data_IF_414726346426
#
_entry.id   IF_414726346426
#
_cell.length_a   1.000
_cell.length_b   1.000
_cell.length_c   1.000
_cell.angle_alpha   90.00
_cell.angle_beta   90.00
_cell.angle_gamma   90.00
#
_symmetry.space_group_name_H-M   'P 1'
#
loop_
_entity.id
_entity.type
_entity.pdbx_description
1 polymer ?
#
# COMPACT_ATOMS: atom_id res chain seq x y z
N UNK A 1 46.55 23.78 53.00
CA UNK A 1 45.03 23.10 52.99
C UNK A 1 45.85 21.35 52.82
N UNK A 2 45.91 21.06 53.97
CA UNK A 2 44.71 20.47 54.97
C UNK A 2 43.58 19.84 54.70
N UNK A 3 44.10 18.36 54.96
CA UNK A 3 43.20 17.97 55.87
C UNK A 3 41.61 17.42 55.66
N UNK A 4 40.91 16.97 54.90
CA UNK A 4 39.45 17.01 55.04
C UNK A 4 39.05 15.03 54.06
N UNK A 5 40.30 13.93 54.45
CA UNK A 5 39.55 12.75 54.22
C UNK A 5 39.59 11.73 55.79
N UNK A 6 39.11 12.38 56.93
CA UNK A 6 39.18 11.55 58.14
C UNK A 6 38.24 10.90 58.92
N UNK A 7 36.88 11.24 58.46
CA UNK A 7 35.57 11.14 59.08
C UNK A 7 34.94 9.71 58.96
N UNK A 8 35.82 9.05 57.85
CA UNK A 8 35.13 7.82 57.69
C UNK A 8 35.40 6.38 58.52
N UNK A 9 36.35 6.72 59.75
CA UNK A 9 36.92 5.88 60.74
C UNK A 9 36.21 5.54 61.98
N UNK A 10 35.76 6.65 62.32
CA UNK A 10 35.03 6.85 64.00
C UNK A 10 34.11 6.79 64.17
N UNK A 11 32.55 6.85 63.55
CA UNK A 11 30.96 6.44 63.89
C UNK A 11 31.16 4.83 64.10
N UNK A 12 31.96 3.70 63.56
CA UNK A 12 31.74 2.69 63.48
C UNK A 12 32.10 1.97 64.84
N UNK A 13 32.53 2.55 65.60
CA UNK A 13 32.99 1.95 67.22
C UNK A 13 32.64 2.65 68.67
N UNK A 14 31.43 3.30 68.75
CA UNK A 14 30.70 4.16 69.72
C UNK A 14 29.44 4.29 70.31
N UNK A 15 28.65 3.25 69.70
CA UNK A 15 27.48 3.01 70.05
C UNK A 15 27.46 1.03 70.55
N UNK A 16 28.80 0.84 71.00
CA UNK A 16 28.21 -0.28 72.33
C UNK A 16 28.64 0.18 72.73
N UNK A 17 27.46 -0.03 73.89
CA UNK A 17 26.98 -0.29 75.75
C UNK A 17 26.19 0.80 76.39
N UNK A 18 24.97 0.86 76.38
CA UNK A 18 24.51 0.71 78.03
C UNK A 18 23.13 0.32 77.57
N UNK A 19 23.03 -1.05 78.23
CA UNK A 19 21.96 -1.33 78.96
C UNK A 19 20.76 -1.36 78.37
N UNK A 20 19.50 -3.02 78.10
CA UNK A 20 19.41 -3.64 79.30
C UNK A 20 19.64 -4.82 78.24
N UNK A 21 19.64 -6.01 78.78
CA UNK A 21 19.28 -7.77 78.62
C UNK A 21 17.48 -7.54 79.40
N UNK A 22 16.41 -7.79 78.46
CA UNK A 22 15.58 -9.04 78.58
C UNK A 22 15.87 -10.14 77.77
N UNK A 23 16.17 -10.93 78.94
CA UNK A 23 15.90 -12.42 78.43
C UNK A 23 15.09 -12.72 77.24
N UNK A 24 15.69 -13.10 75.70
CA UNK A 24 14.80 -13.22 74.63
C UNK A 24 15.54 -15.08 74.59
N UNK A 25 14.37 -16.03 74.60
CA UNK A 25 14.64 -17.64 74.43
C UNK A 25 15.74 -17.21 72.75
N UNK A 26 16.57 -17.69 73.17
CA UNK A 26 17.75 -18.04 71.66
C UNK A 26 16.40 -19.68 70.80
N UNK A 27 15.24 -19.74 70.79
CA UNK A 27 14.77 -20.32 69.56
C UNK A 27 15.44 -20.92 68.62
N UNK A 28 15.91 -21.88 69.14
CA UNK A 28 16.21 -22.72 68.16
C UNK A 28 15.61 -22.44 66.82
N UNK A 29 15.93 -21.97 65.69
CA UNK A 29 15.41 -21.20 64.36
C UNK A 29 15.84 -22.57 63.25
N UNK A 30 14.46 -23.66 63.11
CA UNK A 30 14.90 -24.41 62.35
C UNK A 30 15.82 -24.40 60.91
N UNK A 31 16.16 -25.47 60.65
CA UNK A 31 17.56 -25.24 59.49
C UNK A 31 16.69 -24.86 58.33
N UNK A 32 14.94 -24.64 57.82
CA UNK A 32 13.67 -24.19 57.08
C UNK A 32 14.04 -22.79 57.31
N UNK A 33 13.89 -22.47 58.48
CA UNK A 33 13.91 -20.59 58.51
C UNK A 33 14.76 -20.11 58.87
N UNK A 34 16.15 -20.60 58.95
CA UNK A 34 17.23 -19.95 58.47
C UNK A 34 17.51 -19.41 57.02
N UNK A 35 16.82 -20.71 55.84
CA UNK A 35 17.13 -20.67 54.25
C UNK A 35 16.04 -19.79 54.13
N UNK A 36 14.83 -19.36 54.68
CA UNK A 36 13.94 -18.81 54.68
C UNK A 36 14.20 -16.75 54.20
N UNK A 37 14.87 -16.98 55.71
CA UNK A 37 15.43 -15.36 55.82
C UNK A 37 17.09 -15.64 54.61
N UNK A 38 17.01 -16.30 55.20
CA UNK A 38 18.70 -16.19 53.35
C UNK A 38 17.99 -15.64 52.35
N UNK A 39 17.34 -16.34 51.90
CA UNK A 39 16.22 -16.60 50.81
C UNK A 39 16.11 -14.71 50.39
N UNK A 40 14.83 -14.39 51.16
CA UNK A 40 14.06 -12.90 51.89
C UNK A 40 15.56 -12.48 51.82
N UNK A 41 15.99 -12.57 52.28
CA UNK A 41 17.44 -11.28 52.56
C UNK A 41 17.74 -11.20 51.24
N UNK A 42 18.14 -11.85 50.18
CA UNK A 42 19.05 -12.55 48.84
C UNK A 42 17.96 -11.61 47.77
N UNK A 43 16.66 -11.44 47.63
CA UNK A 43 16.25 -10.97 47.19
C UNK A 43 15.56 -9.47 47.40
N UNK A 44 15.66 -8.97 48.77
CA UNK A 44 15.88 -7.48 49.26
C UNK A 44 16.46 -6.76 48.51
N UNK A 45 18.30 -7.75 48.46
CA UNK A 45 19.07 -6.85 47.87
C UNK A 45 19.13 -7.13 46.72
N UNK A 46 19.13 -7.94 46.14
CA UNK A 46 18.87 -7.88 44.28
C UNK A 46 17.54 -7.27 44.27
N UNK A 47 16.33 -6.88 44.89
CA UNK A 47 15.45 -5.33 44.42
C UNK A 47 16.46 -4.14 44.62
N UNK A 48 17.53 -4.11 44.84
CA UNK A 48 18.26 -3.15 45.65
C UNK A 48 19.12 -2.61 44.57
N UNK A 49 20.31 -3.91 44.08
CA UNK A 49 21.02 -3.63 43.28
C UNK A 49 21.34 -4.91 42.33
N UNK A 50 20.78 -5.09 41.45
CA UNK A 50 20.69 -5.67 40.50
C UNK A 50 22.19 -6.89 39.99
N UNK A 51 22.92 -6.41 40.18
CA UNK A 51 24.31 -7.01 39.52
C UNK A 51 24.56 -9.02 39.58
N UNK A 52 23.66 -9.54 40.52
CA UNK A 52 23.94 -10.87 40.92
C UNK A 52 22.82 -11.58 40.16
N UNK A 53 21.61 -11.30 39.61
CA UNK A 53 20.37 -12.14 39.30
C UNK A 53 20.53 -13.46 38.53
N UNK A 54 21.50 -13.19 37.65
CA UNK A 54 21.73 -14.27 37.17
C UNK A 54 22.07 -15.55 37.91
N UNK A 55 23.09 -15.21 39.01
CA UNK A 55 23.36 -16.33 40.05
C UNK A 55 22.28 -16.57 40.72
N UNK A 56 21.90 -15.78 41.60
CA UNK A 56 20.39 -16.02 42.29
C UNK A 56 19.52 -17.00 41.75
N UNK A 57 18.99 -16.77 39.96
CA UNK A 57 18.34 -17.68 39.27
C UNK A 57 18.92 -19.34 38.80
N UNK A 58 20.12 -19.12 38.68
CA UNK A 58 20.18 -20.42 39.44
C UNK A 58 20.25 -21.81 40.59
N UNK A 59 20.38 -20.61 41.39
CA UNK A 59 20.55 -21.01 42.98
C UNK A 59 19.36 -21.13 43.50
N UNK A 60 17.92 -21.05 42.69
CA UNK A 60 16.62 -21.04 42.68
C UNK A 60 16.38 -22.43 42.85
N UNK A 61 16.80 -23.85 42.76
CA UNK A 61 17.11 -25.02 43.26
C UNK A 61 17.37 -25.40 44.59
N UNK A 62 18.10 -24.05 45.07
CA UNK A 62 18.09 -24.69 46.79
C UNK A 62 17.12 -24.01 47.63
N UNK A 63 16.11 -23.08 46.98
CA UNK A 63 14.60 -22.94 47.70
C UNK A 63 13.36 -23.37 47.29
N UNK A 64 13.84 -24.66 46.76
CA UNK A 64 12.58 -25.18 45.93
C UNK A 64 11.06 -25.34 46.80
N UNK A 65 11.57 -26.05 48.49
CA UNK A 65 10.85 -26.09 49.65
C UNK A 65 10.09 -25.15 50.29
N UNK A 66 10.63 -23.81 49.82
CA UNK A 66 10.81 -22.89 50.61
C UNK A 66 8.81 -21.70 50.22
N UNK A 67 7.94 -21.60 51.43
CA UNK A 67 6.91 -20.50 51.04
C UNK A 67 7.37 -19.21 50.65
N UNK A 68 6.53 -19.01 49.09
CA UNK A 68 7.24 -17.74 48.52
C UNK A 68 6.06 -16.93 48.83
N UNK A 69 6.76 -15.66 49.51
CA UNK A 69 5.98 -13.98 49.63
C UNK A 69 5.46 -13.65 48.06
N UNK A 70 4.30 -13.56 47.90
CA UNK A 70 4.04 -12.56 46.72
C UNK A 70 4.84 -11.56 46.14
N UNK A 71 5.91 -10.95 47.03
CA UNK A 71 6.36 -9.64 46.96
C UNK A 71 7.82 -10.52 45.84
N UNK A 72 8.19 -11.23 46.17
CA UNK A 72 9.27 -12.07 45.71
C UNK A 72 8.54 -12.94 44.13
N UNK A 73 7.89 -13.05 44.28
CA UNK A 73 6.90 -13.86 42.82
C UNK A 73 6.89 -12.69 41.99
N UNK A 74 6.45 -11.59 42.74
CA UNK A 74 5.89 -10.26 41.59
C UNK A 74 7.79 -9.55 41.34
N UNK A 75 8.61 -9.94 42.08
CA UNK A 75 9.87 -9.89 42.02
C UNK A 75 10.48 -10.82 40.57
N UNK A 76 10.17 -11.87 40.53
CA UNK A 76 10.93 -13.06 39.65
C UNK A 76 10.01 -13.02 38.36
N UNK A 77 8.98 -12.32 38.41
CA UNK A 77 7.94 -12.34 37.12
C UNK A 77 8.16 -10.77 36.97
N UNK A 78 8.96 -10.08 37.32
CA UNK A 78 9.19 -8.61 36.81
C UNK A 78 10.13 -8.77 35.43
N UNK A 79 9.78 -7.59 34.50
CA UNK A 79 10.44 -7.40 33.26
C UNK A 79 11.76 -7.83 33.04
N UNK A 80 12.78 -7.07 34.03
CA UNK A 80 14.02 -7.12 34.39
C UNK A 80 14.59 -8.47 34.81
N UNK A 81 13.49 -9.20 35.20
CA UNK A 81 14.02 -10.86 36.14
C UNK A 81 13.73 -11.95 34.88
N UNK A 82 12.43 -12.19 34.54
CA UNK A 82 11.64 -12.72 33.45
C UNK A 82 12.20 -12.44 32.09
N UNK A 83 13.49 -13.14 31.66
CA UNK A 83 13.65 -13.07 30.37
C UNK A 83 13.51 -14.07 29.82
N UNK A 84 13.61 -14.22 28.50
CA UNK A 84 14.10 -15.64 27.64
C UNK A 84 14.90 -16.67 28.09
N UNK A 85 15.84 -16.53 28.71
CA UNK A 85 17.26 -17.02 29.23
C UNK A 85 16.88 -17.72 30.55
N UNK A 86 16.06 -16.86 31.62
CA UNK A 86 15.69 -17.05 32.96
C UNK A 86 14.27 -18.06 32.77
N UNK A 87 13.12 -17.79 32.08
CA UNK A 87 11.91 -18.21 31.98
C UNK A 87 11.50 -19.20 32.51
N UNK A 88 12.36 -20.75 31.47
CA UNK A 88 12.24 -21.78 31.90
C UNK A 88 12.27 -22.44 33.71
N UNK A 89 13.74 -21.58 34.43
CA UNK A 89 13.68 -21.91 35.70
C UNK A 89 12.59 -21.07 36.62
N UNK A 90 12.40 -19.97 36.55
CA UNK A 90 11.42 -19.27 37.44
C UNK A 90 10.11 -19.94 36.93
N UNK A 91 9.59 -20.60 35.68
CA UNK A 91 8.49 -20.94 35.53
C UNK A 91 8.53 -22.55 36.48
N UNK A 92 9.53 -23.16 36.84
CA UNK A 92 10.06 -24.10 37.13
C UNK A 92 9.42 -24.50 38.61
N UNK A 93 10.58 -23.35 39.19
CA UNK A 93 10.30 -22.71 40.64
C UNK A 93 9.34 -22.61 41.20
N UNK A 94 8.37 -21.75 40.36
CA UNK A 94 7.26 -21.10 40.75
C UNK A 94 6.40 -22.28 41.02
N UNK A 95 6.26 -23.18 40.07
CA UNK A 95 5.11 -24.32 39.66
C UNK A 95 5.47 -24.88 40.96
N UNK A 96 6.26 -25.92 40.94
CA UNK A 96 6.51 -26.52 42.00
C UNK A 96 6.33 -26.23 43.81
N UNK A 97 6.29 -25.08 43.54
CA UNK A 97 5.76 -24.19 45.20
C UNK A 97 4.13 -24.33 45.36
N UNK A 98 3.54 -23.67 43.96
CA UNK A 98 2.23 -24.19 43.68
C UNK A 98 1.76 -25.50 43.97
N UNK A 99 1.84 -26.61 43.37
CA UNK A 99 1.93 -28.31 43.62
C UNK A 99 1.79 -27.99 44.95
N UNK A 100 2.62 -27.71 45.94
CA UNK A 100 2.49 -28.04 47.40
C UNK A 100 1.28 -27.61 47.91
N UNK A 101 1.04 -26.63 47.97
CA UNK A 101 -0.32 -25.49 48.95
C UNK A 101 -1.85 -25.54 48.51
N UNK A 102 -2.26 -26.42 47.50
CA UNK A 102 -3.57 -26.53 47.00
C UNK A 102 -4.09 -28.33 47.49
N UNK A 103 -3.79 -28.52 47.94
CA UNK A 103 -5.50 -29.59 48.31
C UNK A 103 -6.27 -29.10 49.82
N UNK A 104 -7.56 -28.55 49.15
CA UNK A 104 -8.46 -28.15 50.20
C UNK A 104 -9.34 -27.13 49.97
N UNK A 105 -10.51 -26.90 49.56
CA UNK A 105 -11.53 -25.23 49.47
C UNK A 105 -11.60 -25.19 48.13
N UNK A 106 -12.65 -26.28 47.12
CA UNK A 106 -13.75 -25.56 47.08
C UNK A 106 -14.63 -24.49 46.66
N UNK A 107 -14.52 -25.04 44.99
CA UNK A 107 -15.53 -24.52 44.51
C UNK A 107 -16.26 -22.71 44.69
N UNK A 108 -16.71 -22.56 43.27
CA UNK A 108 -17.65 -21.36 43.73
C UNK A 108 -17.40 -19.67 42.83
N UNK A 109 -16.09 -19.33 42.77
CA UNK A 109 -15.86 -17.76 42.62
C UNK A 109 -14.93 -17.70 41.18
N UNK A 110 -15.99 -17.71 39.91
CA UNK A 110 -15.15 -17.28 38.78
C UNK A 110 -15.61 -18.11 37.53
N UNK A 111 -16.31 -18.78 36.97
CA UNK A 111 -16.42 -18.47 35.51
C UNK A 111 -16.17 -17.27 34.38
N UNK A 112 -14.92 -16.92 34.64
CA UNK A 112 -14.63 -15.66 33.33
C UNK A 112 -12.75 -16.25 33.25
N UNK A 113 -12.60 -16.96 33.17
CA UNK A 113 -11.27 -16.95 32.15
C UNK A 113 -11.65 -17.15 30.75
N UNK A 114 -12.34 -16.43 30.06
CA UNK A 114 -12.63 -16.33 28.74
C UNK A 114 -11.00 -16.88 28.06
N UNK A 115 -11.22 -18.21 27.48
CA UNK A 115 -10.11 -18.50 26.41
C UNK A 115 -10.45 -17.29 25.41
N UNK A 116 -9.62 -15.97 25.58
CA UNK A 116 -9.60 -15.55 24.46
C UNK A 116 -8.62 -15.80 23.68
N UNK A 117 -8.75 -17.03 22.72
CA UNK A 117 -8.52 -16.97 21.76
C UNK A 117 -8.03 -15.67 21.10
N UNK A 118 -6.12 -16.03 21.09
CA UNK A 118 -5.79 -14.84 21.19
C UNK A 118 -5.75 -14.56 19.01
N UNK A 119 -6.70 -14.15 18.55
CA UNK A 119 -6.82 -14.28 17.17
C UNK A 119 -5.94 -13.75 16.35
N UNK A 120 -4.95 -12.69 16.84
CA UNK A 120 -3.56 -12.72 15.99
C UNK A 120 -2.54 -13.75 15.52
N UNK A 121 -2.58 -14.72 17.12
CA UNK A 121 -1.84 -16.16 16.97
C UNK A 121 -2.79 -16.91 16.09
N UNK A 122 -4.43 -16.86 15.98
CA UNK A 122 -4.61 -17.59 14.65
C UNK A 122 -4.18 -17.16 13.64
N UNK A 123 -4.59 -15.88 13.34
CA UNK A 123 -4.26 -15.11 12.26
C UNK A 123 -2.93 -15.44 11.43
N UNK A 124 -1.74 -15.44 12.48
CA UNK A 124 -0.41 -15.85 11.59
C UNK A 124 -0.30 -17.29 11.25
N UNK A 125 -0.88 -18.13 12.27
CA UNK A 125 -1.01 -19.63 11.88
C UNK A 125 -1.61 -19.83 10.36
N UNK A 126 -2.34 -18.95 10.00
CA UNK A 126 -3.25 -19.21 9.10
C UNK A 126 -2.40 -18.89 7.47
N UNK A 127 -1.81 -17.29 8.12
CA UNK A 127 -0.18 -17.27 6.81
C UNK A 127 0.83 -18.37 6.68
N UNK A 128 0.92 -19.48 7.72
CA UNK A 128 1.72 -20.31 7.64
C UNK A 128 1.52 -21.60 7.09
N UNK A 129 -0.26 -21.37 6.50
CA UNK A 129 -0.46 -22.79 5.62
C UNK A 129 0.39 -22.49 4.49
N UNK A 130 1.10 -24.16 3.87
CA UNK A 130 1.58 -23.93 2.63
C UNK A 130 0.40 -23.95 1.62
N UNK A 131 -0.12 -24.40 1.76
CA UNK A 131 -1.10 -24.86 0.95
C UNK A 131 -2.17 -23.79 0.46
N UNK A 132 -2.43 -23.25 -0.73
CA UNK A 132 -3.31 -22.00 -1.05
C UNK A 132 -4.61 -22.23 -0.63
N UNK A 133 -5.08 -23.33 -0.97
CA UNK A 133 -6.31 -23.64 -1.09
C UNK A 133 -6.78 -23.61 0.25
N UNK A 134 -6.26 -24.64 0.86
CA UNK A 134 -6.42 -24.83 2.39
C UNK A 134 -6.52 -23.83 3.26
N UNK A 135 -5.60 -22.78 2.80
CA UNK A 135 -5.66 -21.45 3.63
C UNK A 135 -6.21 -20.38 3.14
N UNK A 136 -6.61 -20.24 2.11
CA UNK A 136 -8.12 -19.40 1.63
C UNK A 136 -9.34 -20.13 2.34
N UNK A 137 -9.38 -21.40 2.40
CA UNK A 137 -10.69 -22.00 3.21
C UNK A 137 -10.95 -21.61 4.49
N UNK A 138 -9.46 -21.81 5.01
CA UNK A 138 -9.92 -21.58 7.19
C UNK A 138 -10.07 -20.00 6.91
N UNK A 139 -8.98 -19.51 6.00
CA UNK A 139 -9.40 -17.85 6.32
C UNK A 139 -10.81 -17.39 6.25
N UNK A 140 -11.64 -18.07 5.19
CA UNK A 140 -12.77 -17.77 4.59
C UNK A 140 -13.94 -18.44 5.72
N UNK A 141 -13.42 -19.48 6.44
CA UNK A 141 -14.43 -20.22 7.40
C UNK A 141 -14.29 -19.36 8.77
N UNK A 142 -13.45 -18.55 9.05
CA UNK A 142 -13.02 -17.69 10.31
C UNK A 142 -13.48 -16.49 10.26
N UNK A 143 -13.87 -15.91 9.28
CA UNK A 143 -14.46 -14.73 8.94
C UNK A 143 -15.66 -14.34 9.64
N UNK A 144 -16.51 -15.73 9.87
CA UNK A 144 -17.81 -15.16 10.85
C UNK A 144 -16.99 -15.67 12.44
N UNK A 145 -16.29 -16.36 12.94
CA UNK A 145 -15.84 -16.41 14.00
C UNK A 145 -15.13 -15.41 14.66
N UNK A 146 -14.17 -14.77 14.02
CA UNK A 146 -13.69 -13.55 14.62
C UNK A 146 -14.21 -12.42 15.02
N UNK A 147 -13.76 -11.91 16.11
CA UNK A 147 -14.48 -10.54 16.68
C UNK A 147 -14.09 -9.09 16.17
N UNK A 148 -12.44 -9.70 16.32
CA UNK A 148 -11.42 -8.73 16.04
C UNK A 148 -12.20 -7.66 14.51
N UNK A 149 -12.59 -6.51 14.49
CA UNK A 149 -12.60 -5.65 13.02
C UNK A 149 -11.14 -5.82 12.28
N UNK A 150 -10.14 -5.77 12.68
CA UNK A 150 -8.58 -5.18 12.04
C UNK A 150 -8.42 -6.69 11.59
N UNK A 151 -8.45 -7.68 12.26
CA UNK A 151 -8.38 -9.05 11.79
C UNK A 151 -9.44 -9.23 11.08
N UNK A 152 -10.09 -9.38 10.79
CA UNK A 152 -11.68 -9.00 9.62
C UNK A 152 -10.90 -9.14 8.42
N UNK A 153 -10.15 -7.55 8.49
CA UNK A 153 -9.77 -6.53 7.80
C UNK A 153 -8.98 -7.15 6.66
N UNK A 154 -7.67 -7.56 7.85
CA UNK A 154 -6.75 -8.53 7.08
C UNK A 154 -6.85 -9.74 6.63
N UNK A 155 -7.74 -10.50 6.90
CA UNK A 155 -8.42 -11.69 6.37
C UNK A 155 -8.92 -11.46 4.88
N UNK A 156 -9.39 -10.40 4.97
CA UNK A 156 -10.14 -10.32 3.55
C UNK A 156 -9.67 -9.58 2.51
N UNK A 157 -8.62 -8.56 2.86
CA UNK A 157 -7.27 -7.98 2.15
C UNK A 157 -6.70 -9.33 1.56
N UNK A 158 -6.18 -10.06 2.62
CA UNK A 158 -5.65 -11.40 1.77
C UNK A 158 -6.46 -12.60 1.19
N UNK A 159 -7.61 -12.58 1.13
CA UNK A 159 -8.45 -13.58 0.61
C UNK A 159 -8.43 -12.24 -0.99
N UNK A 160 -8.71 -11.44 -1.01
CA UNK A 160 -8.54 -10.70 -2.28
C UNK A 160 -7.80 -10.50 -2.96
N UNK A 161 -6.38 -10.30 -2.41
CA UNK A 161 -5.56 -10.23 -2.94
C UNK A 161 -4.93 -11.87 -3.52
N UNK A 162 -5.51 -12.89 -3.12
CA UNK A 162 -5.54 -14.22 -3.56
C UNK A 162 -6.08 -14.20 -4.62
N UNK A 163 -7.69 -14.16 -4.65
CA UNK A 163 -8.60 -13.81 -5.99
C UNK A 163 -7.93 -13.26 -6.76
N UNK A 164 -7.72 -12.14 -6.98
CA UNK A 164 -7.04 -10.68 -7.77
C UNK A 164 -6.29 -11.54 -8.44
N UNK A 165 -5.42 -12.22 -8.08
CA UNK A 165 -4.18 -12.84 -8.77
C UNK A 165 -5.04 -14.40 -9.36
N UNK A 166 -5.99 -14.83 -8.92
CA UNK A 166 -6.14 -16.29 -9.66
C UNK A 166 -7.23 -15.49 -10.87
N UNK A 167 -7.09 -14.11 -11.13
CA UNK A 167 -8.55 -13.27 -11.88
C UNK A 167 -10.32 -13.85 -11.57
N UNK A 168 -10.08 -14.50 -10.37
CA UNK A 168 -11.61 -15.18 -9.94
C UNK A 168 -13.04 -13.69 -9.55
N UNK A 169 -13.11 -13.66 -10.91
CA UNK A 169 -14.25 -12.39 -10.63
C UNK A 169 -15.04 -12.54 -9.72
N UNK A 170 -16.37 -13.42 -9.66
CA UNK A 170 -17.06 -13.90 -8.85
C UNK A 170 -16.79 -13.84 -7.78
N UNK A 171 -15.18 -14.53 -7.08
CA UNK A 171 -14.79 -14.46 -5.91
C UNK A 171 -14.33 -12.80 -5.34
N UNK A 172 -13.60 -12.40 -6.11
CA UNK A 172 -13.19 -10.67 -5.85
C UNK A 172 -14.43 -9.84 -5.70
N UNK A 173 -15.49 -9.99 -6.39
CA UNK A 173 -16.67 -9.59 -6.42
C UNK A 173 -17.69 -9.49 -4.60
N UNK A 174 -17.55 -11.10 -4.18
CA UNK A 174 -18.09 -10.95 -2.73
C UNK A 174 -17.23 -10.67 -1.52
N UNK A 175 -15.83 -10.69 -2.27
CA UNK A 175 -14.80 -10.09 -0.65
C UNK A 175 -14.61 -9.23 -1.19
N UNK A 176 -14.79 -8.28 -2.09
CA UNK A 176 -14.95 -6.24 -2.37
C UNK A 176 -15.90 -5.97 -1.63
N UNK A 177 -17.10 -6.39 -1.68
CA UNK A 177 -18.35 -5.97 -1.60
C UNK A 177 -18.20 -6.12 0.39
N UNK A 178 -17.78 -6.70 0.69
CA UNK A 178 -17.45 -6.99 2.32
C UNK A 178 -16.48 -5.91 2.79
N UNK A 179 -15.27 -5.51 1.70
CA UNK A 179 -14.17 -4.77 2.35
C UNK A 179 -14.78 -3.45 2.06
N UNK A 180 -15.99 -3.24 1.37
CA UNK A 180 -16.66 -1.54 1.38
C UNK A 180 -17.69 -1.25 2.38
N UNK A 181 -17.82 -2.39 3.01
CA UNK A 181 -18.50 -2.14 4.52
C UNK A 181 -17.96 -1.74 5.48
N UNK A 182 -15.79 -1.60 5.40
CA UNK A 182 -15.00 -1.55 6.31
C UNK A 182 -14.75 0.24 5.77
N UNK A 183 -15.20 0.82 5.05
CA UNK A 183 -14.63 1.82 4.34
C UNK A 183 -14.30 3.00 5.01
N UNK A 184 -14.45 3.36 6.30
CA UNK A 184 -13.80 3.91 7.44
C UNK A 184 -13.00 3.66 8.08
N UNK A 185 -12.71 2.39 8.16
CA UNK A 185 -10.87 1.86 8.67
C UNK A 185 -10.09 2.25 8.03
N UNK A 186 -8.82 3.25 8.38
CA UNK A 186 -7.98 3.51 7.68
C UNK A 186 -6.53 2.92 6.34
N UNK A 187 -6.97 1.81 6.76
CA UNK A 187 -6.60 0.45 6.13
C UNK A 187 -6.87 0.48 4.99
N UNK A 188 -8.28 -0.30 4.64
CA UNK A 188 -9.60 0.05 3.77
C UNK A 188 -9.52 1.45 3.37
N UNK A 189 -9.64 1.96 3.78
CA UNK A 189 -9.52 3.36 2.97
C UNK A 189 -8.54 3.71 2.13
N UNK A 190 -6.70 3.07 2.60
CA UNK A 190 -5.36 3.38 1.92
C UNK A 190 -5.67 2.50 0.76
N UNK A 191 -6.00 1.17 0.40
CA UNK A 191 -6.57 0.28 -0.35
C UNK A 191 -7.41 0.76 -1.53
N UNK A 192 -8.71 1.75 -1.14
CA UNK A 192 -9.66 2.11 -2.30
C UNK A 192 -8.96 3.04 -2.31
N UNK A 193 -8.55 4.43 -1.66
CA UNK A 193 -7.86 5.42 -2.45
C UNK A 193 -6.49 5.04 -3.69
N UNK A 194 -6.06 3.92 -3.59
CA UNK A 194 -4.84 3.15 -4.40
C UNK A 194 -5.38 2.24 -5.43
N UNK A 195 -6.30 1.88 -5.57
CA UNK A 195 -7.13 0.37 -6.07
C UNK A 195 -8.38 0.27 -6.62
N UNK A 196 -9.38 1.54 -5.67
CA UNK A 196 -10.30 1.47 -6.30
C UNK A 196 -10.89 0.94 -7.61
N UNK A 197 -10.60 2.14 -8.50
CA UNK A 197 -10.51 1.99 -10.20
C UNK A 197 -10.43 1.07 -10.94
N UNK A 198 -9.32 0.25 -10.24
CA UNK A 198 -8.79 -1.38 -10.83
C UNK A 198 -9.68 -2.44 -10.26
N UNK A 199 -10.62 -2.24 -9.14
CA UNK A 199 -11.20 -2.99 -8.88
C UNK A 199 -12.98 -2.98 -9.60
N UNK A 200 -12.91 -1.57 -9.48
CA UNK A 200 -14.21 -1.20 -10.77
C UNK A 200 -14.10 -2.02 -11.97
N UNK A 201 -13.02 -1.68 -12.34
CA UNK A 201 -12.97 -2.06 -13.77
C UNK A 201 -13.27 -3.56 -14.18
N UNK A 202 -13.15 -3.95 -13.04
CA UNK A 202 -13.49 -5.52 -13.10
C UNK A 202 -15.11 -6.03 -13.68
N UNK A 203 -15.48 -5.45 -12.93
CA UNK A 203 -16.85 -5.75 -12.61
C UNK A 203 -18.08 -5.06 -13.61
N UNK A 204 -19.21 -5.47 -14.28
CA UNK A 204 -20.03 -5.11 -15.44
C UNK A 204 -21.54 -6.15 -14.69
N UNK A 205 -22.47 -5.34 -15.47
CA UNK A 205 -23.75 -5.96 -15.45
C UNK A 205 -24.72 -5.45 -13.94
N UNK A 206 -25.22 -5.91 -13.65
CA UNK A 206 -25.77 -5.90 -12.04
C UNK A 206 -25.27 -6.08 -11.07
N UNK A 207 -23.89 -6.41 -10.43
CA UNK A 207 -22.94 -6.78 -9.77
C UNK A 207 -22.32 -5.14 -9.48
N UNK A 208 -22.36 -5.07 -10.69
CA UNK A 208 -21.52 -3.98 -10.82
C UNK A 208 -22.52 -2.20 -10.42
N UNK A 209 -23.87 -2.57 -10.63
CA UNK A 209 -24.89 -1.60 -10.03
C UNK A 209 -24.93 -1.25 -7.84
N UNK A 210 -24.73 -2.53 -7.63
CA UNK A 210 -24.57 -3.03 -6.53
C UNK A 210 -23.44 -2.32 -5.80
N UNK A 211 -22.25 -2.20 -6.50
CA UNK A 211 -21.07 -1.89 -5.98
C UNK A 211 -21.24 -0.12 -6.12
N UNK A 212 -21.85 0.29 -7.57
CA UNK A 212 -21.72 1.65 -7.52
C UNK A 212 -22.58 2.26 -6.28
N UNK A 213 -23.80 1.96 -6.13
CA UNK A 213 -24.57 2.25 -4.64
C UNK A 213 -23.80 2.38 -3.31
N UNK A 214 -22.73 1.42 -3.20
CA UNK A 214 -21.78 1.62 -1.88
C UNK A 214 -20.94 2.66 -2.17
N UNK A 215 -20.20 2.68 -3.60
CA UNK A 215 -19.20 3.70 -3.64
C UNK A 215 -19.71 5.12 -3.87
N UNK A 216 -20.90 5.18 -3.88
CA UNK A 216 -21.77 6.88 -4.08
C UNK A 216 -22.02 7.06 -2.54
N UNK A 217 -21.50 6.65 -1.79
CA UNK A 217 -21.30 6.95 0.10
C UNK A 217 -19.53 7.13 0.63
N UNK A 218 -18.70 6.05 -0.50
CA UNK A 218 -17.51 6.20 -0.21
C UNK A 218 -16.97 6.89 -0.92
N UNK A 219 -16.86 7.34 -1.84
CA UNK A 219 -16.52 7.50 -2.90
C UNK A 219 -17.32 8.94 -3.90
N UNK A 220 -18.26 9.94 -3.32
CA UNK A 220 -19.64 10.17 -4.23
C UNK A 220 -18.74 10.75 -5.80
N UNK A 221 -17.10 10.88 -5.87
CA UNK A 221 -16.85 11.54 -6.99
C UNK A 221 -16.24 10.58 -8.26
N UNK A 222 -15.81 9.58 -7.65
CA UNK A 222 -15.73 7.76 -8.61
C UNK A 222 -17.01 7.68 -8.65
N UNK A 223 -18.32 7.81 -8.09
CA UNK A 223 -19.05 7.20 -8.47
C UNK A 223 -20.02 8.07 -9.64
N UNK A 224 -19.90 9.51 -9.51
CA UNK A 224 -20.29 10.51 -10.51
C UNK A 224 -19.90 10.09 -12.07
N UNK A 225 -18.46 9.82 -11.98
CA UNK A 225 -17.58 9.95 -13.08
C UNK A 225 -17.61 8.04 -13.35
N UNK A 226 -18.13 7.19 -12.97
CA UNK A 226 -18.49 6.21 -13.17
C UNK A 226 -19.85 6.05 -13.96
N UNK A 227 -20.92 6.69 -13.50
CA UNK A 227 -22.21 6.99 -14.05
C UNK A 227 -22.20 7.36 -15.07
N UNK A 228 -21.30 8.72 -15.00
CA UNK A 228 -21.52 9.49 -16.72
C UNK A 228 -20.37 8.71 -17.77
N UNK A 229 -19.27 7.93 -17.34
CA UNK A 229 -18.78 6.65 -18.24
C UNK A 229 -20.14 5.87 -18.80
N UNK A 230 -20.71 5.42 -18.01
CA UNK A 230 -22.07 4.50 -18.42
C UNK A 230 -22.61 5.18 -18.99
N UNK A 231 -23.30 6.33 -19.11
CA UNK A 231 -24.28 7.21 -19.54
C UNK A 231 -23.63 7.15 -21.31
N UNK A 232 -22.19 7.53 -21.37
CA UNK A 232 -21.53 7.79 -22.45
C UNK A 232 -21.34 6.79 -23.39
N UNK A 233 -20.98 5.74 -22.49
CA UNK A 233 -20.88 4.24 -23.16
C UNK A 233 -22.07 4.61 -23.75
N UNK A 234 -23.80 4.60 -23.26
CA UNK A 234 -24.72 4.76 -23.78
C UNK A 234 -25.39 5.13 -24.27
N UNK A 235 -24.59 6.19 -25.40
CA UNK A 235 -24.56 7.26 -26.01
C UNK A 235 -25.65 8.34 -25.68
N UNK A 236 -25.40 8.38 -24.24
CA UNK A 236 -26.04 9.58 -23.67
C UNK A 236 -25.25 10.39 -22.91
N UNK A 237 -25.08 11.48 -23.99
CA UNK A 237 -23.94 12.71 -23.39
C UNK A 237 -24.53 13.86 -23.27
N UNK A 238 -24.48 14.04 -21.71
CA UNK A 238 -24.75 14.86 -20.84
C UNK A 238 -23.98 16.03 -20.64
N UNK A 239 -24.43 17.22 -20.37
CA UNK A 239 -23.34 18.20 -19.76
C UNK A 239 -22.78 17.89 -18.16
N UNK A 240 -21.46 18.46 -18.07
CA UNK A 240 -20.95 17.89 -16.60
C UNK A 240 -19.84 18.97 -15.82
N UNK A 241 -19.83 19.06 -14.68
CA UNK A 241 -18.87 19.71 -14.62
C UNK A 241 -17.14 19.01 -14.38
N UNK A 242 -17.29 17.69 -14.74
CA UNK A 242 -15.75 16.81 -14.68
C UNK A 242 -15.77 16.80 -16.31
N UNK A 243 -14.17 18.25 -16.67
CA UNK A 243 -14.03 18.71 -17.73
C UNK A 243 -13.88 17.60 -18.72
N UNK A 244 -13.16 16.44 -18.90
CA UNK A 244 -12.79 15.76 -19.85
C UNK A 244 -14.21 15.19 -20.55
N UNK A 245 -15.07 14.75 -19.50
CA UNK A 245 -16.50 14.24 -20.04
C UNK A 245 -17.18 15.87 -20.82
N UNK A 246 -16.80 16.99 -20.64
CA UNK A 246 -17.63 17.83 -20.79
C UNK A 246 -17.00 18.16 -22.37
N UNK A 247 -15.78 18.03 -22.47
CA UNK A 247 -15.20 18.17 -23.68
C UNK A 247 -16.08 17.12 -24.92
N UNK A 248 -16.20 15.93 -24.39
CA UNK A 248 -16.90 14.63 -24.89
C UNK A 248 -18.16 15.21 -25.25
N UNK A 249 -19.06 15.36 -24.47
CA UNK A 249 -20.21 16.11 -24.71
C UNK A 249 -20.18 17.09 -26.14
N UNK A 250 -19.59 18.40 -25.90
CA UNK A 250 -19.02 19.09 -26.72
C UNK A 250 -18.82 19.16 -27.93
N UNK A 251 -18.14 18.29 -28.59
CA UNK A 251 -17.45 17.45 -29.33
C UNK A 251 -18.68 16.70 -30.41
N UNK A 252 -19.54 15.88 -29.72
CA UNK A 252 -20.56 15.07 -30.31
C UNK A 252 -21.70 16.04 -30.24
N UNK A 253 -21.79 17.57 -29.98
CA UNK A 253 -22.48 18.27 -30.78
C UNK A 253 -21.79 19.60 -31.21
N UNK A 254 -21.24 19.28 -31.76
CA UNK A 254 -20.27 19.79 -32.95
C UNK A 254 -19.35 21.13 -32.57
N UNK A 255 -19.42 21.43 -30.87
CA UNK A 255 -18.90 22.79 -30.60
C UNK A 255 -17.56 22.42 -30.06
N UNK A 256 -16.56 22.43 -31.66
CA UNK A 256 -15.44 22.52 -31.39
C UNK A 256 -14.77 23.84 -30.70
N UNK A 257 -14.65 25.20 -30.58
CA UNK A 257 -13.85 25.93 -30.49
C UNK A 257 -14.48 26.18 -28.66
N UNK A 258 -15.53 25.50 -28.54
CA UNK A 258 -16.23 26.05 -26.68
C UNK A 258 -15.10 24.75 -26.38
N UNK A 259 -15.03 23.35 -26.92
CA UNK A 259 -14.06 22.06 -26.61
C UNK A 259 -12.25 22.53 -26.25
N UNK A 260 -12.18 23.62 -27.28
CA UNK A 260 -11.03 24.14 -27.12
C UNK A 260 -10.25 25.17 -26.25
N UNK A 261 -11.40 25.30 -25.71
CA UNK A 261 -11.61 26.63 -24.20
C UNK A 261 -11.36 25.97 -22.99
N UNK A 262 -12.45 24.92 -23.18
CA UNK A 262 -11.96 23.85 -21.67
C UNK A 262 -10.74 23.16 -22.32
N UNK A 263 -10.28 22.17 -22.89
CA UNK A 263 -8.91 21.99 -23.42
C UNK A 263 -8.12 22.93 -22.86
N UNK A 264 -7.71 24.42 -22.99
CA UNK A 264 -6.77 25.07 -22.75
C UNK A 264 -6.65 25.38 -21.23
N UNK A 265 -7.85 25.48 -19.96
CA UNK A 265 -7.77 24.68 -19.04
C UNK A 265 -7.37 23.59 -18.48
N UNK A 266 -7.16 22.55 -19.06
CA UNK A 266 -6.92 21.49 -18.60
C UNK A 266 -5.72 20.73 -17.67
N UNK A 267 -5.82 20.55 -16.77
CA UNK A 267 -4.40 20.24 -16.47
C UNK A 267 -4.14 18.64 -16.92
N UNK A 268 -3.27 18.73 -18.22
CA UNK A 268 -2.84 17.04 -18.20
C UNK A 268 -1.98 17.03 -17.28
N UNK A 269 -1.09 17.58 -16.51
CA UNK A 269 0.15 17.31 -15.78
C UNK A 269 -0.46 16.86 -14.53
N UNK A 270 -0.09 15.16 -14.15
CA UNK A 270 -0.32 14.35 -13.35
C UNK A 270 -0.47 13.26 -13.83
N UNK A 271 -1.26 12.24 -12.40
CA UNK A 271 -1.60 10.53 -12.69
C UNK A 271 -3.04 11.18 -13.11
N UNK A 272 -4.03 10.61 -14.26
CA UNK A 272 -5.21 10.20 -14.27
C UNK A 272 -5.96 8.71 -14.08
N UNK A 273 -7.14 8.91 -14.39
CA UNK A 273 -7.49 7.12 -14.12
C UNK A 273 -7.52 6.99 -15.38
N UNK A 274 -7.93 5.67 -16.16
CA UNK A 274 -8.27 4.77 -17.28
C UNK A 274 -9.57 5.59 -18.25
N UNK A 275 -10.43 6.30 -17.71
CA UNK A 275 -11.55 7.01 -17.91
C UNK A 275 -10.83 7.98 -18.59
N UNK A 276 -10.96 8.95 -17.92
CA UNK A 276 -9.79 10.31 -18.23
C UNK A 276 -8.77 10.50 -19.76
N UNK A 277 -8.16 9.13 -19.54
CA UNK A 277 -7.21 9.05 -20.99
C UNK A 277 -7.83 8.18 -21.92
N UNK A 278 -9.11 7.47 -22.06
CA UNK A 278 -10.14 7.15 -22.95
C UNK A 278 -10.71 8.63 -23.41
N UNK A 279 -11.08 9.21 -22.75
CA UNK A 279 -11.95 10.59 -23.11
C UNK A 279 -10.93 11.35 -23.86
N UNK A 280 -9.57 11.61 -23.32
CA UNK A 280 -8.65 12.48 -24.03
C UNK A 280 -7.99 11.82 -25.45
N UNK A 281 -8.39 10.73 -25.82
CA UNK A 281 -8.04 9.75 -26.92
C UNK A 281 -8.52 10.16 -27.71
N UNK A 282 -9.97 10.00 -27.22
CA UNK A 282 -11.16 10.52 -28.34
C UNK A 282 -11.24 11.40 -28.54
N UNK A 283 -10.77 12.36 -27.84
CA UNK A 283 -10.90 13.90 -28.32
C UNK A 283 -9.46 14.31 -29.34
N UNK A 284 -8.61 13.90 -29.07
CA UNK A 284 -7.38 13.58 -30.23
C UNK A 284 -7.32 13.15 -31.44
N UNK A 285 -8.53 11.84 -31.23
CA UNK A 285 -8.62 11.40 -32.67
C UNK A 285 -9.66 12.62 -33.41
N UNK A 286 -10.33 13.59 -32.21
CA UNK A 286 -11.69 14.18 -33.05
C UNK A 286 -10.52 15.81 -33.73
N UNK A 287 -9.72 16.15 -32.86
CA UNK A 287 -9.47 16.89 -33.14
C UNK A 287 -7.55 17.17 -34.14
N UNK A 288 -7.10 15.75 -34.88
CA UNK A 288 -6.49 15.52 -36.01
C UNK A 288 -7.31 15.31 -36.95
N UNK A 289 -8.78 15.02 -36.66
CA UNK A 289 -9.44 14.81 -37.79
C UNK A 289 -10.24 15.90 -38.15
N UNK A 290 -10.37 17.40 -37.36
CA UNK A 290 -10.79 18.37 -37.39
C UNK A 290 -9.40 19.48 -37.70
N UNK A 291 -8.50 18.91 -38.11
CA UNK A 291 -7.18 20.02 -38.53
C UNK A 291 -6.31 20.42 -37.59
N UNK A 292 -6.99 20.45 -36.16
CA UNK A 292 -6.29 21.15 -34.80
C UNK A 292 -4.98 20.07 -34.96
N UNK A 293 -3.97 20.29 -35.59
CA UNK A 293 -2.97 19.16 -35.23
C UNK A 293 -2.57 19.54 -33.98
N UNK A 294 -1.92 20.67 -33.52
CA UNK A 294 -1.16 20.82 -32.30
C UNK A 294 -1.44 20.64 -31.24
N UNK A 295 -2.73 20.77 -31.18
CA UNK A 295 -4.02 20.22 -29.76
C UNK A 295 -3.96 18.71 -29.67
N UNK A 296 -4.17 18.09 -30.79
CA UNK A 296 -4.00 16.94 -31.28
C UNK A 296 -2.74 16.31 -30.34
N UNK A 297 -1.51 16.81 -31.22
CA UNK A 297 -0.41 16.95 -30.47
C UNK A 297 -0.11 16.76 -28.81
N UNK A 298 -0.99 17.75 -28.23
CA UNK A 298 -0.28 18.02 -27.00
C UNK A 298 -1.04 16.74 -26.36
N UNK A 299 -2.47 16.22 -26.77
CA UNK A 299 -3.30 15.22 -25.91
C UNK A 299 -2.18 13.89 -26.65
N UNK A 300 -2.12 13.87 -27.67
CA UNK A 300 -0.71 12.06 -27.96
C UNK A 300 0.02 12.30 -26.57
N UNK A 301 1.09 13.52 -26.88
CA UNK A 301 2.24 13.24 -26.14
C UNK A 301 1.83 13.27 -24.27
N UNK A 302 0.59 13.93 -23.98
CA UNK A 302 -0.14 13.67 -22.50
C UNK A 302 0.01 11.62 -22.55
N UNK A 303 -0.57 11.17 -23.78
CA UNK A 303 -1.00 9.82 -23.48
C UNK A 303 0.14 8.79 -23.60
N UNK A 304 1.14 9.22 -24.64
CA UNK A 304 2.30 8.50 -24.91
C UNK A 304 3.22 8.56 -23.29
N UNK A 305 3.03 9.46 -22.53
CA UNK A 305 4.32 9.59 -21.29
C UNK A 305 3.24 8.84 -20.69
N UNK A 306 1.86 8.44 -20.39
CA UNK A 306 1.38 7.37 -19.45
C UNK A 306 1.74 6.03 -20.16
N UNK A 307 1.72 5.80 -21.17
CA UNK A 307 1.82 4.48 -21.96
C UNK A 307 2.62 4.82 -23.01
N UNK A 308 3.84 4.11 -23.26
CA UNK A 308 4.45 4.09 -24.33
C UNK A 308 4.11 2.99 -25.24
N UNK A 309 2.99 3.65 -26.43
CA UNK A 309 2.01 2.78 -26.93
C UNK A 309 2.46 3.18 -28.66
N UNK A 310 3.37 1.79 -29.30
CA UNK A 310 3.76 1.85 -30.59
C UNK A 310 2.44 2.61 -31.45
N UNK A 311 0.96 2.20 -31.60
CA UNK A 311 0.18 2.94 -32.29
C UNK A 311 0.34 4.43 -32.05
N UNK A 312 0.40 4.99 -30.85
CA UNK A 312 0.44 6.32 -30.19
C UNK A 312 2.12 7.17 -31.04
N UNK A 313 3.01 6.50 -30.52
CA UNK A 313 4.03 6.60 -31.39
C UNK A 313 3.69 6.90 -33.12
N UNK A 314 3.31 5.87 -33.48
CA UNK A 314 3.05 6.32 -35.21
C UNK A 314 2.14 8.00 -35.77
N UNK A 315 1.14 8.01 -34.75
CA UNK A 315 0.33 9.11 -35.04
C UNK A 315 1.48 10.48 -33.88
N UNK A 316 1.99 10.56 -33.44
CA UNK A 316 3.07 11.51 -33.18
C UNK A 316 4.02 11.75 -34.10
N UNK A 317 4.68 10.61 -34.54
CA UNK A 317 5.74 10.76 -35.52
C UNK A 317 5.04 11.61 -36.96
N UNK A 318 3.58 10.94 -37.40
CA UNK A 318 3.18 11.96 -38.48
C UNK A 318 3.23 13.23 -37.93
N UNK A 319 2.60 13.56 -36.81
CA UNK A 319 2.13 15.26 -36.61
C UNK A 319 3.39 15.50 -35.99
N UNK A 320 4.54 14.88 -35.72
CA UNK A 320 6.31 15.58 -36.13
C UNK A 320 6.28 16.13 -37.96
N UNK A 321 6.14 15.42 -38.60
CA UNK A 321 6.07 15.58 -39.74
C UNK A 321 4.71 16.81 -40.18
N UNK A 322 3.78 16.41 -39.97
CA UNK A 322 2.81 17.74 -39.98
C UNK A 322 2.92 18.64 -39.80
N UNK A 323 3.54 19.02 -38.16
CA UNK A 323 4.04 19.72 -37.51
C UNK A 323 4.85 20.94 -37.82
N UNK A 324 6.25 19.83 -37.91
CA UNK A 324 8.00 20.52 -37.93
C UNK A 324 7.95 21.41 -37.36
N UNK A 325 7.69 22.82 -37.93
CA UNK A 325 8.34 24.28 -37.82
C UNK A 325 7.72 24.76 -36.27
N UNK A 326 6.32 24.31 -36.21
CA UNK A 326 5.83 24.66 -34.72
C UNK A 326 6.32 24.19 -33.47
N UNK A 327 6.89 22.45 -33.96
CA UNK A 327 6.95 22.00 -32.61
C UNK A 327 8.61 21.65 -32.33
N UNK A 328 9.45 22.26 -33.07
CA UNK A 328 11.01 22.11 -33.12
C UNK A 328 11.86 22.19 -31.73
N UNK A 329 11.13 22.79 -30.88
CA UNK A 329 11.56 22.77 -29.21
C UNK A 329 11.30 21.65 -28.73
N UNK A 330 9.79 21.26 -29.26
CA UNK A 330 9.59 19.90 -28.35
C UNK A 330 11.02 18.74 -27.96
N UNK A 331 10.52 18.31 -26.83
CA UNK A 331 11.69 17.32 -26.62
C UNK A 331 11.41 16.19 -27.12
N UNK A 332 9.75 15.93 -27.07
CA UNK A 332 9.42 14.37 -28.30
C UNK A 332 10.11 14.54 -29.77
N UNK A 333 9.78 16.13 -30.30
CA UNK A 333 10.40 16.13 -31.67
C UNK A 333 11.47 16.25 -32.14
N UNK A 334 12.49 16.58 -30.79
CA UNK A 334 14.42 16.52 -30.68
C UNK A 334 14.34 14.72 -30.66
N UNK A 335 13.78 14.32 -30.34
CA UNK A 335 13.62 12.37 -30.21
C UNK A 335 13.28 12.06 -31.40
N UNK A 336 12.34 12.48 -32.24
CA UNK A 336 11.73 11.72 -33.37
C UNK A 336 12.94 12.41 -34.65
N UNK A 337 13.59 13.42 -34.30
CA UNK A 337 14.83 13.58 -35.11
C UNK A 337 15.81 13.02 -35.24
N UNK A 338 16.26 12.34 -33.78
CA UNK A 338 17.56 11.35 -33.29
C UNK A 338 17.22 9.93 -34.15
N UNK A 339 15.94 9.65 -33.74
CA UNK A 339 15.63 8.65 -34.45
C UNK A 339 15.38 8.70 -36.22
N UNK A 340 15.15 9.35 -36.52
CA UNK A 340 15.20 9.86 -38.37
C UNK A 340 16.47 9.85 -38.72
N UNK A 341 17.55 9.88 -37.80
CA UNK A 341 18.99 9.77 -38.32
C UNK A 341 19.07 8.64 -38.96
N UNK A 342 18.31 7.23 -38.53
CA UNK A 342 18.66 6.13 -38.85
C UNK A 342 18.16 5.74 -40.19
N UNK A 343 17.27 6.27 -40.33
CA UNK A 343 16.98 6.36 -42.01
C UNK A 343 17.22 6.87 -43.04
N UNK A 344 18.94 7.22 -42.51
CA UNK A 344 19.83 7.66 -43.84
C UNK A 344 20.99 6.55 -43.91
N UNK A 345 20.64 4.92 -43.26
CA UNK A 345 20.57 4.08 -43.48
C UNK A 345 20.15 3.18 -45.10
N UNK A 346 18.82 4.43 -45.34
CA UNK A 346 17.86 3.92 -46.80
C UNK A 346 18.71 5.20 -47.81
N UNK A 347 19.81 4.84 -48.17
CA UNK A 347 20.54 5.76 -49.02
C UNK A 347 19.55 5.57 -50.11
N UNK A 348 18.95 4.94 -51.02
CA UNK A 348 18.06 4.86 -52.16
C UNK A 348 16.33 5.14 -51.63
N UNK A 349 16.06 5.96 -50.54
CA UNK A 349 14.42 6.37 -49.73
C UNK A 349 13.87 5.60 -50.36
N UNK A 350 13.99 3.83 -50.56
CA UNK A 350 13.43 3.31 -51.22
C UNK A 350 12.28 2.48 -50.26
N UNK A 351 10.37 2.48 -50.74
CA UNK A 351 9.62 2.04 -49.58
C UNK A 351 10.19 0.60 -48.95
N UNK A 352 9.44 1.33 -47.69
CA UNK A 352 9.16 -0.19 -46.42
C UNK A 352 8.02 -0.20 -46.20
N UNK A 353 7.73 -1.83 -45.25
CA UNK A 353 6.71 -2.63 -45.41
C UNK A 353 6.64 -1.32 -43.59
N UNK A 354 7.69 -1.00 -42.74
CA UNK A 354 7.42 -0.55 -41.91
C UNK A 354 6.96 0.84 -41.30
N UNK A 355 5.74 1.16 -40.99
CA UNK A 355 5.17 2.37 -40.68
C UNK A 355 6.09 3.50 -40.34
N UNK A 356 6.64 3.53 -39.52
CA UNK A 356 7.87 4.39 -39.02
C UNK A 356 8.92 4.65 -39.82
N UNK A 357 9.32 3.82 -40.46
CA UNK A 357 10.75 4.48 -41.76
C UNK A 357 9.89 4.77 -43.38
N UNK A 358 8.64 4.67 -43.27
CA UNK A 358 8.12 5.34 -44.39
C UNK A 358 7.57 6.57 -44.07
N UNK A 359 7.29 6.75 -42.39
CA UNK A 359 6.68 8.45 -41.72
C UNK A 359 8.17 9.22 -41.92
N UNK A 360 9.22 8.47 -42.03
CA UNK A 360 10.95 9.36 -42.00
C UNK A 360 11.11 9.34 -43.69
N UNK A 361 10.55 8.56 -44.32
CA UNK A 361 10.87 8.67 -45.51
C UNK A 361 9.64 9.99 -46.08
N UNK A 362 8.79 10.06 -45.82
CA UNK A 362 7.38 11.18 -45.90
C UNK A 362 8.01 12.56 -45.46
N UNK A 363 8.88 12.82 -44.64
CA UNK A 363 9.65 13.75 -43.87
C UNK A 363 10.74 14.33 -44.65
N UNK A 364 11.38 13.36 -45.08
CA UNK A 364 12.40 13.31 -46.23
C UNK A 364 12.06 14.03 -47.58
N UNK A 365 11.28 13.32 -48.24
CA UNK A 365 10.49 13.83 -49.00
C UNK A 365 9.89 15.40 -49.01
N UNK A 366 9.48 15.57 -48.40
CA UNK A 366 8.40 17.10 -47.72
C UNK A 366 9.40 18.34 -47.85
N UNK A 367 10.85 17.53 -47.51
CA UNK A 367 11.95 18.29 -46.85
C UNK A 367 12.98 18.78 -48.62
N UNK A 368 12.31 17.46 -49.45
CA UNK A 368 12.72 17.96 -50.97
C UNK A 368 11.95 18.40 -52.00
N UNK A 369 10.76 19.03 -51.15
CA UNK A 369 9.80 20.13 -52.23
C UNK A 369 8.46 19.09 -52.59
N UNK A 370 8.88 17.56 -52.48
CA UNK A 370 7.59 16.31 -52.82
C UNK A 370 6.73 16.63 -51.96
N UNK A 371 5.55 17.31 -51.61
CA UNK A 371 4.21 17.38 -50.86
C UNK A 371 3.82 16.06 -51.10
N UNK A 372 3.64 15.84 -51.97
CA UNK A 372 2.50 14.98 -53.07
C UNK A 372 2.85 13.86 -52.42
N UNK A 373 4.20 13.16 -52.83
CA UNK A 373 4.54 11.74 -52.38
C UNK A 373 4.35 11.75 -50.78
N UNK A 374 4.84 12.93 -49.67
CA UNK A 374 5.01 12.83 -48.70
C UNK A 374 3.18 13.07 -48.21
N UNK A 375 2.01 13.14 -48.41
CA UNK A 375 0.88 13.50 -48.04
C UNK A 375 0.56 11.44 -48.93
N UNK A 376 0.78 11.32 -49.66
CA UNK A 376 0.44 9.55 -50.13
C UNK A 376 0.62 9.32 -48.94
N UNK A 377 1.79 8.85 -48.65
CA UNK A 377 2.22 8.33 -47.63
C UNK A 377 2.13 8.00 -46.29
N UNK A 378 2.15 9.42 -45.91
CA UNK A 378 0.68 9.51 -44.45
C UNK A 378 -0.27 9.44 -44.69
N UNK A 379 -1.07 9.33 -45.70
CA UNK A 379 -2.36 9.58 -45.65
C UNK A 379 -2.33 7.86 -46.18
N UNK A 380 -1.33 7.16 -46.51
CA UNK A 380 -1.63 5.15 -46.26
C UNK A 380 -1.12 4.85 -44.94
N UNK A 381 -0.67 5.65 -44.20
CA UNK A 381 -0.34 5.19 -42.81
C UNK A 381 -1.70 5.67 -41.69
N UNK A 382 -1.98 6.39 -42.36
CA UNK A 382 -3.11 6.97 -41.18
C UNK A 382 -4.44 7.77 -42.48
N UNK A 383 -5.38 6.95 -42.82
CA UNK A 383 -6.16 6.74 -43.66
C UNK A 383 -7.11 8.29 -43.36
N UNK A 384 -7.35 8.85 -41.99
CA UNK A 384 -7.84 9.88 -41.56
C UNK A 384 -7.47 11.14 -41.82
N UNK A 385 -6.50 11.05 -41.80
CA UNK A 385 -5.39 12.53 -42.74
C UNK A 385 -5.74 12.59 -44.45
N UNK A 386 -6.51 13.58 -43.90
CA UNK A 386 -6.96 14.04 -45.69
C UNK A 386 -6.75 15.38 -45.92
N UNK A 387 -5.92 15.83 -45.35
CA UNK A 387 -4.87 17.72 -45.12
C UNK A 387 -4.05 17.51 -46.27
N UNK A 388 -4.11 17.28 -47.45
CA UNK A 388 -3.20 17.54 -48.08
C UNK A 388 -2.18 18.91 -48.17
N UNK A 389 -3.06 19.84 -48.16
CA UNK A 389 -3.03 21.20 -48.14
C UNK A 389 -1.86 21.67 -47.09
N UNK A 390 -1.79 21.23 -45.93
CA UNK A 390 -1.06 21.85 -44.97
C UNK A 390 0.30 21.36 -45.35
N UNK A 391 0.57 19.98 -45.45
CA UNK A 391 2.27 20.32 -45.92
C UNK A 391 2.55 20.80 -47.27
N UNK A 392 1.99 21.42 -48.24
CA UNK A 392 1.96 22.36 -49.22
C UNK A 392 2.26 23.66 -48.89
N UNK A 393 1.61 24.51 -47.89
CA UNK A 393 2.04 25.24 -47.00
C UNK A 393 3.37 25.12 -46.72
N UNK A 394 3.78 24.16 -45.81
CA UNK A 394 4.80 23.82 -45.23
C UNK A 394 6.41 24.04 -46.66
N UNK A 395 6.01 23.58 -47.43
CA UNK A 395 7.07 23.44 -48.61
C UNK A 395 6.96 24.96 -49.37
N UNK A 396 5.58 25.79 -49.00
CA UNK A 396 5.84 26.69 -49.88
C UNK A 396 6.44 27.97 -48.77
N UNK A 397 6.76 27.66 -47.39
CA UNK A 397 7.23 28.24 -46.73
C UNK A 397 8.94 27.74 -46.13
N UNK A 398 8.79 26.82 -46.83
CA UNK A 398 10.91 26.57 -46.72
C UNK A 398 11.72 27.77 -47.43
#
# INVERSE_FOLDING_TARGET
MSRFFNDLEEEKKEIKKKFTTPQKQVEKLSKKDKLQMEFETRVNELIKNPKNIKKFISDLKKYEKLDIPQYIEEFLLSSKVYQKNNKNLIDNFLKKNIETNDQEEEIQIINTVINEIDEDTIYENMLKIKDKQERIKKMTESLEEIKSKEIKINLLIHILSVYTKDKDTEKIYDIFIKILDFHKNQKVKNLLDNNLNFYLDLFRGEDYKNILEKIKIINPDIYKRRCLEIDFINNKFIETDQPDFNIIFLIKNNRLEDSLEIFKSLNLSGSHDEIFRNNINKYADYLFNNKKYYESYQCYIFLYKQEESHNIKIILYTLCVILNKEIQEDDFFKKFLVDFKRFGLNTFVLKSQDKIFEIFRSFYLLHCYDSEEAYNILHNINKDFKDKECLEEFVMNL
#
